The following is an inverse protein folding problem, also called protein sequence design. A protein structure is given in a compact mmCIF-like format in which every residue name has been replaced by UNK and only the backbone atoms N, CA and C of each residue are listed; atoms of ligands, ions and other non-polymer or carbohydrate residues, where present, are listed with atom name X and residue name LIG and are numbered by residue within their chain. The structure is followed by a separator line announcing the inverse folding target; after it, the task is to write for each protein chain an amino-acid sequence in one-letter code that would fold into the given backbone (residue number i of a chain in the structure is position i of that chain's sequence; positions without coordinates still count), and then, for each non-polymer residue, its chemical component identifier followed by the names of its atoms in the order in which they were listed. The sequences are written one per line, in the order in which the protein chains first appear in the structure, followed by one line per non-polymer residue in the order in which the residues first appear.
data_IF_523882754436
#
_entry.id   IF_523882754436
#
_cell.length_a   1.000
_cell.length_b   1.000
_cell.length_c   1.000
_cell.angle_alpha   90.00
_cell.angle_beta   90.00
_cell.angle_gamma   90.00
#
_symmetry.space_group_name_H-M   'P 1'
#
loop_
_entity.id
_entity.type
_entity.pdbx_description
1 polymer ?
#
# COMPACT_ATOMS: atom_id res chain seq x y z
N UNK A 1 10.19 3.67 -9.38
CA UNK A 1 10.39 3.58 -7.98
C UNK A 1 9.17 2.33 -8.00
N UNK A 2 9.38 1.25 -6.65
CA UNK A 2 8.39 -0.05 -6.31
C UNK A 2 8.35 0.59 -5.32
N UNK A 3 6.87 -0.71 -4.77
CA UNK A 3 6.33 0.06 -3.22
C UNK A 3 7.53 -0.49 -2.11
N UNK A 4 8.61 -1.49 -2.62
CA UNK A 4 9.31 -1.87 -1.45
C UNK A 4 10.42 -0.49 -1.08
N UNK A 5 10.59 -0.17 -2.53
CA UNK A 5 11.11 1.18 -2.00
C UNK A 5 10.83 2.57 -1.60
N UNK A 6 9.53 1.85 -1.63
CA UNK A 6 8.70 3.24 -0.95
C UNK A 6 9.06 3.29 0.26
N UNK A 7 8.54 1.86 1.15
CA UNK A 7 8.88 1.32 2.69
C UNK A 7 9.82 1.73 3.22
N UNK A 8 11.08 1.40 2.61
CA UNK A 8 12.47 1.47 2.91
C UNK A 8 12.54 3.51 2.87
N UNK A 9 12.15 4.37 2.50
CA UNK A 9 12.42 5.48 2.01
C UNK A 9 11.75 5.88 3.43
N UNK A 10 10.28 5.37 3.40
CA UNK A 10 9.54 5.81 4.75
C UNK A 10 9.55 5.51 6.00
N UNK A 11 10.46 4.38 6.11
CA UNK A 11 11.27 4.15 7.43
C UNK A 11 12.21 4.54 7.40
N UNK A 12 13.21 5.38 6.58
CA UNK A 12 14.42 5.62 7.03
C UNK A 12 14.13 7.40 7.73
N UNK A 13 12.90 7.76 7.05
CA UNK A 13 12.22 8.62 7.33
C UNK A 13 11.44 8.99 8.60
N UNK A 14 11.42 7.93 9.16
CA UNK A 14 10.97 7.92 10.52
C UNK A 14 8.95 7.64 10.09
N UNK A 15 8.19 7.50 8.90
CA UNK A 15 6.89 7.34 8.64
C UNK A 15 6.44 6.05 8.82
N UNK A 16 7.01 5.11 8.22
CA UNK A 16 6.50 4.13 8.48
C UNK A 16 6.30 3.22 9.86
N UNK A 17 5.08 2.85 10.64
CA UNK A 17 4.91 2.24 11.31
C UNK A 17 4.63 0.25 11.30
N UNK A 18 5.89 -0.72 11.77
CA UNK A 18 5.49 -1.57 12.10
C UNK A 18 4.84 -2.51 12.72
N UNK A 19 3.68 -3.39 12.39
CA UNK A 19 3.38 -4.01 13.29
C UNK A 19 3.29 -5.65 13.18
N UNK A 20 3.48 -6.35 14.17
CA UNK A 20 4.86 -7.70 14.44
C UNK A 20 3.89 -8.54 14.83
N UNK A 21 2.68 -8.39 15.83
CA UNK A 21 2.06 -8.72 16.40
C UNK A 21 0.47 -9.42 14.92
N UNK A 22 0.10 -10.54 15.58
CA UNK A 22 -1.19 -10.55 14.93
C UNK A 22 -2.09 -9.74 14.91
N UNK A 23 -2.27 -9.83 13.69
CA UNK A 23 -4.07 -8.93 13.26
C UNK A 23 -4.66 -9.22 12.45
N UNK A 24 -5.96 -9.41 12.64
CA UNK A 24 -7.38 -9.94 12.24
C UNK A 24 -7.81 -8.94 11.33
N UNK A 25 -7.63 -9.16 9.55
CA UNK A 25 -8.31 -8.41 8.64
C UNK A 25 -9.63 -8.11 9.03
N UNK A 26 -10.47 -8.58 10.02
CA UNK A 26 -12.14 -8.18 9.88
C UNK A 26 -11.79 -7.23 10.96
N UNK A 27 -11.82 -6.06 10.94
CA UNK A 27 -12.35 -4.84 11.47
C UNK A 27 -11.17 -4.43 12.49
N UNK A 28 -10.71 -5.70 12.85
CA UNK A 28 -9.17 -4.87 13.86
C UNK A 28 -8.28 -4.00 12.96
N UNK A 29 -7.92 -4.99 11.59
CA UNK A 29 -6.86 -3.85 11.04
C UNK A 29 -7.10 -2.55 10.75
N UNK A 30 -8.43 -2.17 10.06
CA UNK A 30 -9.07 -1.43 9.58
C UNK A 30 -9.47 0.39 10.72
N UNK A 31 -9.20 -1.14 12.14
CA UNK A 31 -9.67 0.45 13.19
C UNK A 31 -8.02 0.87 13.38
N UNK A 32 -6.89 0.00 13.62
CA UNK A 32 -5.90 0.53 13.90
C UNK A 32 -5.19 1.34 12.37
N UNK A 33 -5.46 0.93 11.40
CA UNK A 33 -5.83 2.36 9.87
C UNK A 33 -6.30 3.73 10.44
N UNK A 34 -7.46 3.78 10.95
CA UNK A 34 -8.07 4.52 11.21
C UNK A 34 -7.09 5.12 12.54
N UNK A 35 -6.83 4.55 13.58
CA UNK A 35 -6.66 5.19 14.81
C UNK A 35 -4.96 6.09 14.12
N UNK A 36 -4.08 5.23 13.66
CA UNK A 36 -2.87 5.61 13.08
C UNK A 36 -2.83 7.33 11.99
N UNK A 37 -4.49 7.70 11.52
CA UNK A 37 -4.55 8.81 10.77
C UNK A 37 -3.73 9.11 9.92
N UNK A 38 -3.89 7.78 8.91
CA UNK A 38 -3.06 8.30 7.70
C UNK A 38 -1.62 7.31 7.92
N UNK A 39 -0.84 7.47 9.25
CA UNK A 39 0.36 6.99 8.82
C UNK A 39 0.44 5.53 7.96
N UNK A 40 1.58 5.63 7.58
CA UNK A 40 1.38 4.27 6.64
C UNK A 40 2.18 3.23 7.61
N UNK A 41 1.29 2.12 7.75
CA UNK A 41 1.59 1.10 8.39
C UNK A 41 1.79 -0.29 7.79
N UNK A 42 2.38 -1.27 8.10
CA UNK A 42 3.10 -2.43 8.07
C UNK A 42 2.84 -3.73 8.94
N UNK A 43 1.83 -4.55 8.44
CA UNK A 43 1.43 -5.57 9.15
C UNK A 43 2.16 -6.62 8.31
N UNK A 44 3.43 -7.08 9.55
CA UNK A 44 3.91 -8.27 8.94
C UNK A 44 3.44 -9.62 9.28
N UNK A 45 2.45 -9.81 10.38
CA UNK A 45 1.79 -10.86 10.77
C UNK A 45 0.01 -10.77 10.82
N UNK A 46 -0.39 -11.73 9.57
CA UNK A 46 -2.44 -11.31 9.81
C UNK A 46 -2.18 -12.68 9.40
N UNK A 47 -3.69 -12.63 10.16
CA UNK A 47 -4.48 -13.71 10.75
C UNK A 47 -4.72 -14.78 9.68
N UNK A 48 -4.57 -15.83 9.52
CA UNK A 48 -5.23 -17.05 8.27
C UNK A 48 -4.66 -16.09 7.25
N UNK A 49 -3.14 -15.73 6.83
CA UNK A 49 -2.56 -15.00 5.46
C UNK A 49 -1.11 -15.48 5.95
N UNK A 50 -0.50 -15.87 4.73
CA UNK A 50 1.35 -15.63 4.63
C UNK A 50 1.63 -14.29 4.19
N UNK A 51 0.03 -13.54 4.10
CA UNK A 51 0.94 -12.20 2.93
C UNK A 51 0.97 -11.30 3.84
N UNK A 52 1.39 -10.41 3.63
CA UNK A 52 1.61 -9.03 4.82
C UNK A 52 0.91 -8.16 4.06
N UNK A 53 0.51 -7.09 4.73
CA UNK A 53 -0.22 -5.83 4.33
C UNK A 53 -0.51 -4.59 4.91
N UNK A 54 0.09 -3.52 3.77
CA UNK A 54 0.27 -2.07 3.94
C UNK A 54 -0.54 -1.50 3.67
N UNK A 55 -0.75 -0.34 4.57
CA UNK A 55 -2.11 0.86 4.56
C UNK A 55 -1.58 2.09 4.88
N UNK A 56 -2.05 2.71 4.01
CA UNK A 56 -1.73 4.49 4.22
C UNK A 56 -0.66 4.76 3.70
N UNK A 57 -0.43 4.16 2.46
CA UNK A 57 1.01 4.61 1.49
C UNK A 57 0.80 5.96 0.92
N UNK A 58 -0.71 6.20 0.57
CA UNK A 58 -1.19 7.38 -0.23
C UNK A 58 -2.40 8.42 0.42
N UNK A 59 -2.16 8.46 1.79
CA UNK A 59 -3.01 9.24 2.65
C UNK A 59 -2.59 10.76 2.62
N UNK A 60 -1.18 11.42 2.35
CA UNK A 60 -1.09 12.70 2.59
C UNK A 60 0.12 12.98 1.86
N UNK A 61 0.03 14.13 1.60
CA UNK A 61 0.53 15.26 0.39
C UNK A 61 2.38 14.63 0.03
N UNK A 62 2.53 14.30 1.96
CA UNK A 62 4.09 14.21 2.30
C UNK A 62 4.69 12.23 1.62
N UNK A 63 3.60 12.26 1.52
CA UNK A 63 4.36 10.68 0.99
C UNK A 63 4.37 10.45 -0.34
N UNK A 64 3.10 11.03 -1.33
CA UNK A 64 3.32 10.98 -2.82
C UNK A 64 4.63 11.88 -2.94
N UNK A 65 5.53 13.48 -2.31
CA UNK A 65 6.31 13.58 -2.44
C UNK A 65 7.67 13.28 -2.07
N UNK A 66 7.44 11.86 -1.19
CA UNK A 66 9.18 11.28 -0.87
C UNK A 66 8.91 10.03 -2.05
N UNK A 67 7.74 9.69 -2.57
CA UNK A 67 7.70 8.47 -3.54
C UNK A 67 8.08 9.07 -4.91
N UNK A 68 8.03 10.90 -5.14
CA UNK A 68 7.96 11.21 -6.57
C UNK A 68 9.64 12.19 -6.20
N UNK A 69 10.88 11.80 -4.82
CA UNK A 69 11.88 12.17 -4.97
C UNK A 69 11.64 14.17 -4.83
N UNK A 70 10.67 14.86 -4.71
CA UNK A 70 10.04 15.93 -4.78
C UNK A 70 9.92 16.88 -3.08
N UNK A 71 10.28 18.01 -3.33
CA UNK A 71 9.27 18.87 -2.14
C UNK A 71 8.01 18.76 -2.44
N UNK A 72 7.23 18.55 -1.01
CA UNK A 72 5.88 18.88 -0.71
C UNK A 72 5.02 19.88 -1.68
N UNK A 73 5.74 20.94 -1.69
CA UNK A 73 5.48 22.16 -2.61
C UNK A 73 5.27 22.09 -3.82
N UNK A 74 6.27 21.10 -3.97
CA UNK A 74 6.13 21.02 -6.34
C UNK A 74 5.36 19.67 -6.28
N UNK A 75 4.45 18.97 -5.25
CA UNK A 75 3.70 17.94 -5.75
C UNK A 75 2.56 18.41 -7.19
N UNK A 76 1.41 19.31 -6.87
CA UNK A 76 0.83 19.59 -7.75
C UNK A 76 1.52 20.29 -9.18
N UNK A 77 2.57 21.16 -9.31
CA UNK A 77 3.19 21.35 -10.09
C UNK A 77 3.56 20.25 -11.21
N UNK A 78 4.01 19.06 -10.54
CA UNK A 78 4.77 18.39 -11.51
C UNK A 78 3.56 17.18 -11.41
N UNK A 79 2.55 17.39 -10.96
CA UNK A 79 1.58 16.20 -11.38
C UNK A 79 0.57 17.19 -12.67
N UNK A 80 0.82 18.78 -12.83
CA UNK A 80 0.05 19.02 -13.91
C UNK A 80 1.00 18.79 -15.05
N UNK A 81 2.44 19.16 -15.01
CA UNK A 81 3.28 18.94 -15.81
C UNK A 81 3.07 17.31 -16.68
N UNK A 82 3.00 16.21 -16.09
CA UNK A 82 3.22 14.65 -16.24
C UNK A 82 1.66 14.67 -16.88
N UNK A 83 0.25 15.55 -16.53
CA UNK A 83 -0.71 15.02 -17.12
C UNK A 83 -0.49 15.39 -18.91
N UNK A 84 -0.02 16.67 -18.62
CA UNK A 84 0.45 17.94 -20.12
C UNK A 84 1.12 17.47 -21.02
N UNK A 85 2.60 16.09 -20.13
CA UNK A 85 3.40 15.49 -21.11
C UNK A 85 2.94 14.47 -21.05
N UNK A 86 2.63 13.41 -21.16
CA UNK A 86 2.40 11.95 -20.99
C UNK A 86 3.38 11.16 -21.37
N UNK A 87 4.34 10.42 -20.99
CA UNK A 87 5.16 8.96 -21.53
C UNK A 87 4.53 8.16 -21.39
N UNK A 88 4.96 7.42 -22.88
CA UNK A 88 4.43 5.71 -23.12
C UNK A 88 4.96 4.84 -22.41
N UNK A 89 4.45 3.93 -21.58
CA UNK A 89 4.88 3.17 -20.89
C UNK A 89 5.63 2.03 -21.38
N UNK A 90 7.03 1.71 -20.60
CA UNK A 90 7.49 0.46 -21.61
C UNK A 90 6.96 -0.95 -21.32
N UNK A 91 7.21 -1.96 -22.69
CA UNK A 91 7.04 -3.01 -22.73
C UNK A 91 7.62 -3.96 -22.61
N UNK A 92 7.87 -4.52 -21.38
CA UNK A 92 8.53 -5.56 -21.06
C UNK A 92 8.29 -7.09 -21.09
N UNK A 93 9.16 -7.76 -21.15
CA UNK A 93 8.66 -9.03 -21.59
C UNK A 93 8.79 -10.29 -20.35
N UNK A 94 9.41 -9.80 -19.36
CA UNK A 94 9.44 -10.60 -17.57
C UNK A 94 9.32 -9.06 -16.57
N UNK A 95 8.19 -9.43 -15.72
CA UNK A 95 8.90 -8.78 -14.45
C UNK A 95 8.26 -9.64 -12.93
N UNK A 96 8.74 -8.64 -12.00
CA UNK A 96 8.94 -9.63 -10.69
C UNK A 96 7.50 -10.02 -10.23
N UNK A 97 6.40 -9.62 -10.97
CA UNK A 97 4.70 -9.87 -10.82
C UNK A 97 4.62 -10.91 -11.33
N UNK A 98 5.45 -11.67 -11.74
CA UNK A 98 5.11 -13.35 -12.30
C UNK A 98 5.79 -14.09 -12.12
N UNK A 99 7.05 -13.85 -11.00
CA UNK A 99 7.33 -14.84 -10.04
C UNK A 99 6.97 -15.93 -9.82
N UNK A 100 5.06 -15.44 -9.29
CA UNK A 100 4.60 -17.06 -8.48
C UNK A 100 3.27 -16.48 -9.74
N UNK A 101 2.49 -17.68 -10.22
CA UNK A 101 1.87 -17.87 -10.67
C UNK A 101 1.10 -19.25 -10.59
N UNK A 102 0.03 -18.94 -9.59
CA UNK A 102 -1.12 -19.74 -9.47
C UNK A 102 -2.30 -20.09 -10.53
N UNK A 103 -2.50 -21.81 -10.60
CA UNK A 103 -3.53 -21.61 -11.51
C UNK A 103 -4.88 -22.02 -11.09
N UNK A 104 -5.10 -22.59 -9.88
CA UNK A 104 -5.74 -22.79 -9.25
C UNK A 104 -6.14 -22.09 -8.28
N UNK A 105 -7.44 -20.41 -8.31
CA UNK A 105 -7.51 -19.42 -7.74
C UNK A 105 -8.61 -19.29 -6.81
N UNK A 106 -7.85 -19.11 -5.47
CA UNK A 106 -8.80 -18.80 -4.18
C UNK A 106 -8.36 -17.62 -3.69
N UNK A 107 -9.11 -16.94 -3.90
CA UNK A 107 -9.02 -15.13 -3.25
C UNK A 107 -9.24 -14.81 -2.28
N UNK A 108 -9.74 -16.26 -1.21
CA UNK A 108 -9.57 -16.18 0.38
C UNK A 108 -8.64 -15.99 1.02
N UNK A 109 -7.52 -16.51 0.12
CA UNK A 109 -6.04 -16.67 0.93
C UNK A 109 -5.67 -15.49 0.96
N UNK A 110 -5.74 -14.65 0.13
CA UNK A 110 -5.47 -13.14 -0.10
C UNK A 110 -6.48 -11.97 1.42
N UNK A 111 -5.36 -11.78 2.19
CA UNK A 111 -5.91 -10.70 3.26
C UNK A 111 -6.72 -9.29 3.27
N UNK A 112 -7.79 -9.89 2.33
CA UNK A 112 -8.82 -8.24 2.13
C UNK A 112 -9.35 -8.14 3.48
N UNK A 113 -9.92 -6.74 3.32
CA UNK A 113 -10.00 -6.44 4.95
C UNK A 113 -11.37 -6.34 4.83
N UNK A 114 -12.66 -6.31 5.79
CA UNK A 114 -13.56 -5.64 5.80
C UNK A 114 -13.38 -4.43 6.96
N UNK A 115 -13.70 -3.72 6.55
CA UNK A 115 -13.50 -2.33 7.26
C UNK A 115 -14.36 -1.62 8.35
N UNK A 116 -15.83 -1.91 7.87
CA UNK A 116 -16.91 -1.52 8.91
C UNK A 116 -17.83 -2.77 9.30
N UNK A 117 -18.63 -2.99 10.03
CA UNK A 117 -19.83 -3.79 10.15
C UNK A 117 -20.64 -4.32 9.71
N UNK A 118 -20.93 -2.90 8.45
CA UNK A 118 -21.81 -3.07 7.47
C UNK A 118 -21.60 -3.65 6.15
N UNK A 119 -20.28 -3.72 6.13
CA UNK A 119 -19.95 -4.02 4.91
C UNK A 119 -20.13 -5.45 4.36
N UNK A 120 -20.52 -5.68 3.10
CA UNK A 120 -21.31 -7.10 2.77
C UNK A 120 -20.28 -8.06 2.33
N UNK A 121 -19.06 -8.00 2.95
CA UNK A 121 -17.35 -9.09 3.02
C UNK A 121 -16.35 -8.41 2.95
N UNK A 122 -15.53 -8.65 3.02
CA UNK A 122 -13.73 -8.31 2.28
C UNK A 122 -13.60 -7.67 1.40
N UNK A 123 -13.55 -6.44 1.01
CA UNK A 123 -12.80 -5.23 0.02
C UNK A 123 -11.31 -5.53 -0.56
N UNK A 124 -11.05 -4.79 -2.11
CA UNK A 124 -9.95 -4.57 -2.54
C UNK A 124 -10.08 -3.31 -2.11
N UNK A 125 -9.23 -2.48 -2.05
CA UNK A 125 -9.45 -0.94 -1.62
C UNK A 125 -7.86 -0.75 -2.50
#
# INVERSE_FOLDING_TARGET
MSLRAFLEKAHQHGYLVIIDREVDPHLEMARIINALGGRPVLFTNVRGSDYRVVAGVCSARKYFALALDIEEAQLLPTLIEALTNPVEPEVVASAPRQEVVEREVDLDKLPNLTHLPGDGGPYIT
#
